data_IF_077687233831
#
_entry.id   IF_077687233831
#
_cell.length_a   1.000
_cell.length_b   1.000
_cell.length_c   1.000
_cell.angle_alpha   90.00
_cell.angle_beta   90.00
_cell.angle_gamma   90.00
#
_symmetry.space_group_name_H-M   'P 1'
#
loop_
_entity.id
_entity.type
_entity.pdbx_description
1 polymer ?
#
# COMPACT_ATOMS: atom_id res chain seq x y z
N UNK A 1 0.76 8.53 6.31
CA UNK A 1 -0.80 8.66 7.60
C UNK A 1 -0.70 8.23 8.83
N UNK A 2 -0.48 7.10 8.68
CA UNK A 2 -0.33 6.21 10.09
C UNK A 2 0.48 6.69 11.24
N UNK A 3 1.88 7.05 10.90
CA UNK A 3 2.53 7.82 11.59
C UNK A 3 1.80 9.35 12.24
N UNK A 4 1.39 9.64 11.16
CA UNK A 4 0.80 11.48 11.69
C UNK A 4 -0.20 10.72 12.53
N UNK A 5 -1.77 9.85 11.89
CA UNK A 5 -2.31 9.53 13.05
C UNK A 5 -2.39 8.97 14.33
N UNK A 6 -1.26 8.42 14.46
CA UNK A 6 -0.54 8.30 15.81
C UNK A 6 -0.35 9.00 16.31
N UNK A 7 0.76 9.88 16.07
CA UNK A 7 1.17 11.58 16.69
C UNK A 7 -0.28 11.95 16.88
N UNK A 8 -1.65 12.29 16.10
CA UNK A 8 -2.93 12.73 16.78
C UNK A 8 -3.66 12.22 17.43
N UNK A 9 -3.42 10.74 18.28
CA UNK A 9 -4.24 10.59 18.85
C UNK A 9 -3.13 10.32 20.20
N UNK A 10 -2.69 10.27 20.58
CA UNK A 10 -1.14 10.81 21.24
C UNK A 10 -1.75 12.11 21.78
N UNK A 11 -2.36 13.09 21.03
CA UNK A 11 -2.50 14.09 21.08
C UNK A 11 -3.96 14.61 22.08
N UNK A 12 -4.75 13.29 22.19
CA UNK A 12 -6.09 12.69 22.16
C UNK A 12 -7.10 13.21 20.60
N UNK A 13 -6.42 13.25 19.99
CA UNK A 13 -7.49 13.31 18.49
C UNK A 13 -8.05 11.82 18.37
N UNK A 14 -9.00 11.69 17.58
CA UNK A 14 -9.76 9.91 17.05
C UNK A 14 -9.45 10.54 14.83
N UNK A 15 -8.14 10.36 14.83
CA UNK A 15 -8.84 10.17 13.38
C UNK A 15 -9.06 8.87 12.57
N UNK A 16 -10.02 9.47 11.48
CA UNK A 16 -10.10 8.02 10.53
C UNK A 16 -8.84 8.57 9.60
N UNK A 17 -8.62 7.03 9.31
CA UNK A 17 -7.19 6.78 8.28
C UNK A 17 -7.43 5.84 7.27
N UNK A 18 -7.64 6.46 5.75
CA UNK A 18 -7.45 5.57 4.72
C UNK A 18 -6.59 5.79 3.73
N UNK A 19 -6.03 4.42 3.67
CA UNK A 19 -4.79 4.69 2.78
C UNK A 19 -4.89 3.75 1.64
N UNK A 20 -4.43 4.48 0.63
CA UNK A 20 -3.94 3.39 -0.74
C UNK A 20 -2.83 2.81 -1.26
N UNK A 21 -2.32 2.04 -0.92
CA UNK A 21 -1.06 1.36 -1.54
C UNK A 21 -0.56 1.48 -0.61
N UNK A 22 -0.74 1.11 0.33
CA UNK A 22 0.25 1.81 1.85
C UNK A 22 1.64 0.86 2.24
N UNK A 23 2.41 0.95 2.22
CA UNK A 23 3.64 -0.12 2.51
C UNK A 23 3.84 -0.21 4.16
N UNK A 24 4.21 -1.58 4.59
CA UNK A 24 4.47 -1.29 5.50
C UNK A 24 5.22 -0.57 6.65
N UNK A 25 4.71 0.07 7.65
CA UNK A 25 5.31 1.28 8.39
C UNK A 25 5.81 0.74 9.57
N UNK A 26 6.08 -0.42 10.32
CA UNK A 26 6.48 -0.45 11.10
C UNK A 26 6.60 -2.02 11.40
N UNK A 27 7.50 -2.35 12.79
CA UNK A 27 7.20 -3.72 13.66
C UNK A 27 5.94 -4.53 14.32
N UNK A 28 6.18 -5.57 14.52
CA UNK A 28 4.86 -6.58 15.28
C UNK A 28 4.37 -5.37 16.42
N UNK A 29 6.16 -5.26 17.35
CA UNK A 29 5.68 -4.15 18.45
C UNK A 29 4.57 -2.64 18.09
N UNK A 30 4.29 -1.81 17.29
CA UNK A 30 4.12 -1.13 16.48
C UNK A 30 2.91 -1.00 16.21
N UNK A 31 2.88 -2.65 15.17
CA UNK A 31 1.15 -3.24 14.83
C UNK A 31 0.53 -2.92 15.63
N UNK A 32 0.82 -3.85 17.04
CA UNK A 32 0.27 -3.77 17.89
C UNK A 32 -0.30 -2.97 18.92
N UNK A 33 0.57 -1.85 19.15
CA UNK A 33 0.19 -0.45 19.63
C UNK A 33 -0.90 0.26 18.95
N UNK A 34 -0.33 0.18 17.80
CA UNK A 34 -1.49 1.29 17.14
C UNK A 34 -2.58 0.35 16.54
N UNK A 35 -2.88 -0.63 16.53
CA UNK A 35 -4.20 -1.38 16.33
C UNK A 35 -5.19 -1.43 17.44
N UNK A 36 -4.37 -0.91 19.06
CA UNK A 36 -5.15 -1.26 20.39
C UNK A 36 -5.92 0.65 20.04
N UNK A 37 -5.23 1.35 19.84
CA UNK A 37 -6.18 2.91 19.75
C UNK A 37 -6.02 2.88 18.57
N UNK A 38 -5.72 3.22 16.69
CA UNK A 38 -6.76 3.18 16.03
C UNK A 38 -7.20 2.23 14.85
N UNK A 39 -7.36 0.87 15.02
CA UNK A 39 -7.25 -0.17 14.57
C UNK A 39 -8.73 -0.05 13.85
N UNK A 40 -9.70 0.25 14.83
CA UNK A 40 -10.82 0.30 14.08
C UNK A 40 -11.38 1.64 13.06
N UNK A 41 -10.35 2.42 13.34
CA UNK A 41 -10.47 3.37 12.49
C UNK A 41 -9.68 3.74 11.43
N UNK A 42 -8.66 2.81 11.13
CA UNK A 42 -8.04 2.35 10.05
C UNK A 42 -8.42 1.56 8.91
N UNK A 43 -8.07 1.93 7.94
CA UNK A 43 -8.52 1.11 6.64
C UNK A 43 -7.49 1.31 4.77
N UNK A 44 -6.95 0.35 4.80
CA UNK A 44 -6.16 -0.06 3.99
C UNK A 44 -6.74 -0.45 2.67
N UNK A 45 -6.72 0.40 1.74
CA UNK A 45 -7.10 -0.29 0.28
C UNK A 45 -6.09 -0.50 -0.98
N UNK A 46 -6.19 -1.74 -1.14
CA UNK A 46 -4.96 -2.55 -1.90
C UNK A 46 -5.59 -3.17 -3.56
N UNK A 47 -5.25 -2.60 -4.30
CA UNK A 47 -6.11 -2.66 -5.40
C UNK A 47 -5.24 -3.91 -6.10
N UNK A 48 -5.50 -4.73 -7.17
CA UNK A 48 -4.99 -5.80 -7.87
C UNK A 48 -3.47 -6.24 -7.31
N UNK A 49 -2.70 -6.36 -7.98
CA UNK A 49 -1.25 -6.56 -7.02
C UNK A 49 -0.30 -5.15 -7.43
N UNK A 50 -1.25 -4.48 -6.39
CA UNK A 50 -0.04 -3.37 -6.05
C UNK A 50 0.98 -3.79 -5.40
N UNK A 51 2.09 -3.12 -5.66
CA UNK A 51 3.52 -3.62 -4.76
C UNK A 51 3.77 -3.06 -3.88
N UNK A 52 3.59 -1.55 -3.75
CA UNK A 52 3.76 -1.25 -2.30
C UNK A 52 3.25 -1.28 -1.16
N UNK A 53 1.95 -2.22 -0.98
CA UNK A 53 1.76 -3.09 0.10
C UNK A 53 2.57 -3.94 0.77
N UNK A 54 3.29 -4.71 -0.49
CA UNK A 54 4.47 -5.51 0.27
C UNK A 54 5.27 -5.25 0.68
N UNK A 55 5.76 -4.23 0.47
CA UNK A 55 7.29 -4.07 1.02
C UNK A 55 7.38 -2.51 2.59
N UNK A 56 8.11 -2.71 3.22
CA UNK A 56 9.28 -3.75 3.11
C UNK A 56 8.06 -5.33 3.68
N UNK A 57 8.83 -6.33 3.25
CA UNK A 57 8.30 -7.76 3.02
C UNK A 57 8.33 -8.21 5.27
N UNK A 58 7.26 -8.52 5.05
CA UNK A 58 6.64 -9.48 6.29
C UNK A 58 7.77 -10.27 6.86
N UNK A 59 8.85 -11.28 6.63
CA UNK A 59 9.87 -11.62 6.72
C UNK A 59 11.06 -11.38 7.02
N UNK A 60 10.76 -9.41 7.16
CA UNK A 60 11.77 -8.95 7.57
C UNK A 60 11.67 -8.17 8.92
N UNK A 61 10.37 -8.87 9.92
CA UNK A 61 9.31 -8.19 10.54
C UNK A 61 8.38 -6.91 10.39
N UNK A 62 8.55 -6.90 9.53
CA UNK A 62 7.62 -5.63 9.63
C UNK A 62 6.10 -5.93 9.24
N UNK A 63 4.91 -5.15 9.76
CA UNK A 63 3.67 -5.50 9.63
C UNK A 63 2.90 -4.33 9.47
N UNK A 64 1.38 -4.44 8.50
CA UNK A 64 0.94 -3.90 8.78
C UNK A 64 -0.65 -3.64 9.82
N UNK A 65 -1.25 -2.70 9.73
CA UNK A 65 -2.40 -2.15 10.81
C UNK A 65 -3.26 -1.76 10.30
N UNK A 66 -4.34 -1.67 10.79
CA UNK A 66 -5.60 -1.41 10.85
C UNK A 66 -6.22 -2.49 9.63
N UNK A 67 -7.50 -2.12 9.59
CA UNK A 67 -8.58 -3.07 8.61
C UNK A 67 -7.91 -2.68 7.06
N UNK A 68 -7.80 -4.35 6.06
CA UNK A 68 -7.89 -4.47 4.91
C UNK A 68 -8.52 -4.47 3.80
N UNK A 69 -8.60 -3.69 2.75
CA UNK A 69 -9.96 -3.68 1.64
C UNK A 69 -8.90 -4.29 0.66
N UNK A 70 -8.99 -5.40 0.22
CA UNK A 70 -8.10 -6.05 -0.98
C UNK A 70 -9.50 -6.22 -2.52
N UNK A 71 -9.11 -5.60 -3.64
CA UNK A 71 -10.15 -5.93 -4.71
C UNK A 71 -9.08 -6.53 -5.33
N UNK A 72 -9.39 -7.72 -6.95
CA UNK A 72 -8.61 -8.00 -7.79
C UNK A 72 -8.74 -6.59 -9.00
N UNK A 73 -7.72 -6.72 -9.68
CA UNK A 73 -7.75 -5.98 -10.87
C UNK A 73 -8.80 -5.59 -11.86
N UNK A 74 -9.26 -4.65 -11.75
CA UNK A 74 -10.51 -4.36 -12.81
C UNK A 74 -11.95 -4.89 -12.41
N UNK A 75 -11.69 -5.07 -10.92
CA UNK A 75 -13.44 -5.05 -10.29
C UNK A 75 -13.11 -3.87 -8.59
N UNK A 76 -14.20 -4.05 -8.16
CA UNK A 76 -14.52 -2.84 -7.37
C UNK A 76 -14.02 -3.36 -6.29
N UNK A 77 -13.86 -2.63 -4.87
CA UNK A 77 -13.83 -2.56 -3.54
C UNK A 77 -14.95 -3.03 -3.00
N UNK A 78 -15.57 -4.24 -2.02
CA UNK A 78 -16.70 -4.69 -1.53
C UNK A 78 -16.44 -4.59 -0.25
N UNK A 79 -17.34 -3.68 0.49
CA UNK A 79 -17.22 -3.48 2.36
C UNK A 79 -17.56 -4.72 2.65
N UNK A 80 -18.16 -6.03 2.51
CA UNK A 80 -18.29 -6.99 2.95
C UNK A 80 -17.47 -8.20 2.86
N UNK A 81 -15.98 -7.63 2.33
CA UNK A 81 -14.68 -8.32 2.12
C UNK A 81 -13.63 -7.54 2.99
N UNK A 82 -13.57 -6.61 4.07
CA UNK A 82 -13.29 -5.75 4.69
C UNK A 82 -12.46 -7.04 5.98
N UNK A 83 -11.62 -7.05 6.19
CA UNK A 83 -10.58 -8.35 7.07
C UNK A 83 -10.19 -7.29 8.04
N UNK A 84 -10.58 -7.51 9.11
CA UNK A 84 -10.33 -6.92 10.59
C UNK A 84 -8.63 -6.92 11.00
N UNK A 85 -7.74 -6.02 12.01
CA UNK A 85 -6.35 -6.28 12.03
C UNK A 85 -6.81 -7.55 13.17
N UNK A 86 -5.54 -8.01 13.03
CA UNK A 86 -4.50 -8.34 12.31
C UNK A 86 -4.42 -8.61 11.00
N UNK A 87 -3.83 -8.06 9.95
CA UNK A 87 -4.18 -7.78 8.41
C UNK A 87 -2.74 -7.83 7.66
N UNK A 88 -2.14 -8.56 7.46
CA UNK A 88 -0.87 -8.50 7.09
C UNK A 88 -0.77 -8.34 5.37
N UNK A 89 -1.93 -8.87 4.81
CA UNK A 89 -2.00 -9.24 2.94
C UNK A 89 -1.83 -7.46 2.83
N UNK A 90 -1.31 -7.86 1.19
CA UNK A 90 -0.81 -9.07 0.50
C UNK A 90 0.69 -9.12 1.02
N UNK A 91 1.54 -10.60 0.83
CA UNK A 91 2.69 -11.25 1.23
C UNK A 91 3.35 -10.55 0.09
N UNK A 92 4.50 -10.63 0.20
CA UNK A 92 5.88 -9.90 -0.50
C UNK A 92 6.03 -11.39 -2.01
N UNK A 93 5.31 -10.94 -3.28
CA UNK A 93 4.98 -12.02 -4.02
C UNK A 93 6.42 -13.11 -4.46
N UNK A 94 6.71 -14.05 -5.22
CA UNK A 94 7.68 -14.80 -5.57
C UNK A 94 8.10 -14.29 -7.35
N UNK A 95 7.64 -13.81 -7.95
CA UNK A 95 7.54 -13.47 -9.07
C UNK A 95 8.13 -11.85 -9.12
N UNK A 96 8.32 -11.18 -7.76
CA UNK A 96 8.87 -9.84 -8.19
C UNK A 96 10.12 -9.41 -7.01
N UNK A 97 10.28 -10.91 -6.34
CA UNK A 97 11.71 -10.58 -6.01
C UNK A 97 13.17 -10.20 -6.62
N UNK A 98 13.07 -10.59 -7.85
CA UNK A 98 14.26 -10.35 -8.81
C UNK A 98 14.24 -8.41 -8.79
N UNK A 99 12.70 -8.29 -9.37
CA UNK A 99 12.74 -6.89 -9.85
C UNK A 99 12.84 -6.17 -8.86
N UNK A 100 12.18 -6.12 -7.71
CA UNK A 100 12.38 -5.21 -6.81
C UNK A 100 13.41 -5.36 -5.54
N UNK A 101 14.37 -5.99 -5.55
CA UNK A 101 15.79 -6.02 -4.80
C UNK A 101 16.64 -5.53 -5.58
N UNK A 102 16.74 -5.03 -6.34
CA UNK A 102 17.18 -4.14 -6.99
C UNK A 102 16.88 -2.76 -6.97
N UNK A 103 15.97 -2.64 -7.53
CA UNK A 103 15.54 -1.20 -7.02
C UNK A 103 14.49 -0.60 -5.69
N UNK A 104 14.73 -1.19 -4.90
CA UNK A 104 14.79 -1.18 -3.33
C UNK A 104 15.74 -0.69 -2.51
N UNK A 105 16.94 -1.47 -3.06
CA UNK A 105 18.25 -0.93 -2.87
C UNK A 105 18.80 0.23 -3.43
N UNK A 106 17.82 0.93 -4.65
CA UNK A 106 17.82 2.32 -4.81
C UNK A 106 17.04 3.10 -3.98
N UNK A 107 15.87 2.77 -3.58
CA UNK A 107 14.89 3.84 -3.15
C UNK A 107 15.20 3.83 -1.52
N UNK A 108 15.87 2.58 -1.18
CA UNK A 108 16.19 2.60 0.81
C UNK A 108 17.52 3.43 1.14
N UNK A 109 18.49 3.93 -0.14
CA UNK A 109 19.79 4.79 -0.55
C UNK A 109 19.50 6.24 -0.41
N UNK A 110 18.38 6.83 -0.18
CA UNK A 110 17.83 7.94 0.34
C UNK A 110 18.58 8.83 -0.91
N UNK A 111 19.19 8.72 -2.09
CA UNK A 111 19.91 9.79 -2.65
C UNK A 111 19.44 10.53 -3.80
N UNK A 112 18.77 11.56 -3.47
CA UNK A 112 17.95 12.51 -3.72
C UNK A 112 19.53 13.10 -4.45
N UNK A 113 20.13 12.71 -6.01
CA UNK A 113 20.68 13.43 -6.52
C UNK A 113 19.68 14.56 -7.82
N UNK A 114 20.07 15.93 -7.95
CA UNK A 114 18.72 16.38 -8.40
C UNK A 114 19.39 16.70 -10.04
N UNK A 115 19.73 15.72 -10.55
CA UNK A 115 20.14 15.39 -11.88
C UNK A 115 19.41 14.18 -12.79
N UNK A 116 18.51 14.08 -12.33
CA UNK A 116 18.08 12.71 -12.60
C UNK A 116 16.59 13.21 -13.29
N UNK A 117 17.22 13.78 -14.62
CA UNK A 117 16.26 14.11 -15.69
C UNK A 117 16.47 13.63 -17.42
N UNK A 118 16.97 12.67 -17.60
CA UNK A 118 16.20 12.24 -19.31
C UNK A 118 16.72 11.06 -19.76
N UNK A 119 15.73 10.04 -20.16
CA UNK A 119 16.12 9.22 -21.27
C UNK A 119 16.14 7.48 -20.64
N UNK A 120 16.30 7.24 -19.27
CA UNK A 120 15.90 5.85 -19.07
C UNK A 120 14.82 5.31 -18.37
N UNK A 121 14.52 6.30 -17.09
CA UNK A 121 13.40 6.20 -16.19
C UNK A 121 11.85 6.04 -17.16
N UNK A 122 12.24 7.12 -18.47
CA UNK A 122 10.97 6.99 -19.28
C UNK A 122 10.76 5.93 -20.17
N UNK A 123 12.11 5.03 -20.47
CA UNK A 123 11.90 3.67 -21.05
C UNK A 123 11.32 2.29 -20.08
N UNK A 124 12.28 2.91 -18.86
CA UNK A 124 11.95 1.51 -17.64
C UNK A 124 10.53 1.64 -17.18
N UNK A 125 9.79 2.95 -17.60
CA UNK A 125 8.66 3.23 -17.43
C UNK A 125 7.81 2.28 -17.96
N UNK A 126 8.15 1.76 -19.52
CA UNK A 126 7.13 0.69 -20.15
C UNK A 126 7.60 -0.60 -19.64
N UNK A 127 8.05 -1.03 -18.62
CA UNK A 127 8.71 -2.44 -18.57
C UNK A 127 8.47 -1.84 -17.29
N UNK A 128 7.54 -1.34 -16.34
CA UNK A 128 7.31 -1.38 -15.16
C UNK A 128 5.86 -2.43 -14.90
N UNK A 129 6.36 -3.48 -13.86
CA UNK A 129 5.64 -4.66 -13.86
C UNK A 129 4.20 -4.25 -13.61
N UNK A 130 3.31 -4.94 -14.07
CA UNK A 130 1.72 -4.93 -13.95
C UNK A 130 1.52 -4.10 -12.51
N UNK A 131 2.47 -4.83 -11.83
CA UNK A 131 1.87 -4.23 -10.27
C UNK A 131 2.25 -2.75 -9.48
N UNK A 132 3.20 -2.19 -10.50
CA UNK A 132 3.11 -0.71 -10.76
C UNK A 132 2.60 0.07 -11.16
N UNK A 133 1.90 -0.93 -12.04
CA UNK A 133 0.68 -0.01 -12.75
C UNK A 133 -0.58 0.16 -11.80
N UNK A 134 -0.50 -1.17 -10.92
CA UNK A 134 -1.80 -1.16 -10.27
C UNK A 134 -1.86 -0.27 -9.22
N UNK A 135 -0.45 0.75 -8.44
CA UNK A 135 -0.63 1.17 -7.68
C UNK A 135 -0.83 2.75 -7.79
N UNK A 136 -1.10 2.93 -9.28
CA UNK A 136 -1.61 4.37 -10.07
C UNK A 136 -2.88 4.61 -9.24
N UNK A 137 -2.81 5.82 -9.06
CA UNK A 137 -4.51 6.39 -8.21
C UNK A 137 -5.62 6.47 -9.24
N UNK A 138 -5.52 6.70 -10.18
CA UNK A 138 -6.42 6.57 -11.27
C UNK A 138 -7.10 4.37 -10.99
N UNK A 139 -6.90 3.52 -10.84
CA UNK A 139 -6.79 2.23 -10.23
C UNK A 139 -7.48 2.50 -9.16
N UNK A 140 -7.03 3.18 -8.14
CA UNK A 140 -8.25 3.12 -7.27
C UNK A 140 -9.26 3.94 -6.98
N UNK A 141 -9.48 5.08 -7.97
CA UNK A 141 -10.37 5.80 -8.21
C UNK A 141 -11.29 4.57 -8.89
N UNK A 142 -11.09 4.29 -10.26
CA UNK A 142 -11.73 3.46 -10.71
C UNK A 142 -12.52 2.43 -9.68
N UNK A 143 -11.80 1.44 -8.65
CA UNK A 143 -12.01 0.62 -7.78
C UNK A 143 -13.18 0.65 -7.18
N UNK A 144 -13.03 2.73 -6.55
CA UNK A 144 -14.20 2.99 -5.68
C UNK A 144 -15.32 3.76 -6.26
N UNK A 145 -15.01 4.14 -7.83
CA UNK A 145 -16.31 4.64 -8.14
C UNK A 145 -17.74 4.02 -8.20
N UNK A 146 -18.82 4.11 -7.70
CA UNK A 146 -19.67 3.72 -7.72
C UNK A 146 -20.49 3.38 -8.99
N UNK A 147 -20.81 2.05 -9.60
CA UNK A 147 -21.34 1.62 -10.72
C UNK A 147 -21.85 2.68 -12.13
N UNK A 148 -21.01 3.16 -12.98
CA UNK A 148 -21.66 3.06 -14.14
C UNK A 148 -21.76 2.39 -14.81
N UNK A 149 -23.14 2.07 -16.44
CA UNK A 149 -23.52 0.77 -16.62
C UNK A 149 -21.36 0.26 -17.83
N UNK A 150 -21.62 -1.06 -17.90
CA UNK A 150 -20.91 -1.73 -18.45
C UNK A 150 -21.07 -1.70 -19.53
N UNK A 151 -20.25 -0.61 -21.11
CA UNK A 151 -20.92 -0.64 -22.62
C UNK A 151 -20.75 -2.02 -22.70
N UNK A 152 -21.80 -2.18 -23.32
CA UNK A 152 -21.74 -3.59 -23.45
C UNK A 152 -21.67 -3.49 -25.30
#
# INVERSE_FOLDING_TARGET
AVLAAQRAAERGLTPEVYTFGMPRTGNEEFARDYDVALGPRTYRLVHGEDIVPTVPPSGLGFRHVGHCLACARHTRFDAARLTPPPCDDPPFGPGLQSALLEGARLMLSLSLDPQIRSDLIGQASRLLPPALGDHLPDRYWQALAAGGPSAS
#
